data_IF_919581407254
#
_entry.id   IF_919581407254
#
_cell.length_a   1.000
_cell.length_b   1.000
_cell.length_c   1.000
_cell.angle_alpha   90.00
_cell.angle_beta   90.00
_cell.angle_gamma   90.00
#
_symmetry.space_group_name_H-M   'P 1'
#
loop_
_entity.id
_entity.type
_entity.pdbx_description
1 polymer ?
#
# COMPACT_ATOMS: atom_id res chain seq x y z
N UNK A 1 -21.01 -22.41 -31.94
CA UNK A 1 -21.70 -21.61 -30.95
C UNK A 1 -20.87 -21.33 -29.32
N UNK A 2 -19.93 -21.76 -29.09
CA UNK A 2 -19.25 -21.65 -27.54
C UNK A 2 -18.24 -20.82 -27.41
N UNK A 3 -17.90 -20.28 -28.37
CA UNK A 3 -16.47 -19.50 -28.32
C UNK A 3 -16.80 -17.76 -28.85
N UNK A 4 -18.40 -17.57 -28.21
CA UNK A 4 -18.45 -16.40 -27.71
C UNK A 4 -19.13 -16.17 -26.78
N UNK A 5 -19.19 -16.93 -25.83
CA UNK A 5 -18.85 -16.45 -24.39
C UNK A 5 -17.86 -16.07 -23.59
N UNK A 6 -16.81 -16.13 -24.11
CA UNK A 6 -15.47 -16.02 -23.22
C UNK A 6 -15.47 -14.80 -23.83
N UNK A 7 -15.31 -14.04 -24.32
CA UNK A 7 -15.19 -12.99 -25.63
C UNK A 7 -15.41 -11.59 -25.31
N UNK A 8 -16.96 -11.88 -24.66
CA UNK A 8 -17.49 -10.59 -23.87
C UNK A 8 -17.44 -10.32 -22.30
N UNK A 9 -16.74 -11.25 -21.80
CA UNK A 9 -16.78 -11.27 -20.25
C UNK A 9 -15.31 -10.32 -19.81
N UNK A 10 -14.55 -10.51 -20.43
CA UNK A 10 -13.00 -9.87 -20.14
C UNK A 10 -13.74 -8.27 -20.40
N UNK A 11 -14.07 -7.78 -20.97
CA UNK A 11 -14.15 -6.44 -21.33
C UNK A 11 -14.99 -5.60 -20.11
N UNK A 12 -16.26 -6.33 -20.03
CA UNK A 12 -17.10 -6.29 -19.33
C UNK A 12 -16.11 -6.13 -17.56
N UNK A 13 -15.55 -7.15 -17.27
CA UNK A 13 -14.21 -7.72 -15.62
C UNK A 13 -13.85 -5.90 -15.81
N UNK A 14 -13.02 -5.53 -16.89
CA UNK A 14 -12.12 -4.80 -16.78
C UNK A 14 -12.43 -3.42 -16.63
N UNK A 15 -13.75 -3.05 -17.43
CA UNK A 15 -14.64 -1.97 -17.38
C UNK A 15 -15.24 -1.97 -15.85
N UNK A 16 -15.50 -3.29 -15.55
CA UNK A 16 -16.45 -3.57 -13.81
C UNK A 16 -14.77 -3.16 -13.04
N UNK A 17 -14.05 -3.25 -12.90
CA UNK A 17 -12.94 -3.31 -12.64
C UNK A 17 -12.13 -1.89 -12.54
N UNK A 18 -12.62 -1.39 -13.22
CA UNK A 18 -12.15 0.37 -13.30
C UNK A 18 -13.18 0.84 -12.68
N UNK A 19 -14.66 1.03 -12.38
CA UNK A 19 -15.29 1.92 -12.08
C UNK A 19 -15.62 1.26 -10.73
N UNK A 20 -15.14 -0.19 -10.20
CA UNK A 20 -15.16 -0.26 -8.25
C UNK A 20 -13.98 0.85 -8.07
N UNK A 21 -12.75 0.61 -8.66
CA UNK A 21 -12.07 1.10 -8.05
C UNK A 21 -11.74 2.95 -8.24
N UNK A 22 -12.51 3.27 -9.14
CA UNK A 22 -13.13 4.93 -9.14
C UNK A 22 -13.84 4.94 -8.17
N UNK A 23 -14.63 4.24 -7.96
CA UNK A 23 -15.50 4.31 -6.98
C UNK A 23 -14.84 4.42 -5.08
N UNK A 24 -13.91 3.74 -5.13
CA UNK A 24 -13.46 3.43 -3.79
C UNK A 24 -12.53 4.77 -4.03
N UNK A 25 -12.07 5.17 -5.03
CA UNK A 25 -11.09 6.89 -4.76
C UNK A 25 -11.96 7.91 -4.48
N UNK A 26 -13.20 8.02 -5.15
CA UNK A 26 -14.16 8.66 -5.05
C UNK A 26 -14.74 8.99 -3.42
N UNK A 27 -15.28 7.78 -3.00
CA UNK A 27 -15.81 7.38 -1.20
C UNK A 27 -14.42 7.91 -0.07
N UNK A 28 -13.01 7.45 -0.87
CA UNK A 28 -11.92 8.03 -0.41
C UNK A 28 -11.81 9.74 -0.24
N UNK A 29 -11.84 10.55 -1.50
CA UNK A 29 -12.00 11.55 -1.41
C UNK A 29 -12.65 12.70 -0.92
N UNK A 30 -14.05 11.77 -0.59
CA UNK A 30 -15.03 12.45 0.00
C UNK A 30 -14.64 12.19 1.61
N UNK A 31 -14.19 10.99 2.28
CA UNK A 31 -13.58 10.92 3.10
C UNK A 31 -12.55 12.00 3.73
N UNK A 32 -11.86 11.95 2.96
CA UNK A 32 -10.72 12.87 2.76
C UNK A 32 -10.87 14.65 2.99
N UNK A 33 -12.01 14.86 2.34
CA UNK A 33 -12.41 16.49 2.50
C UNK A 33 -13.54 16.66 3.74
N UNK A 34 -14.50 15.61 4.16
CA UNK A 34 -15.02 15.71 5.05
C UNK A 34 -14.11 15.97 6.61
N UNK A 35 -13.18 15.11 6.98
CA UNK A 35 -12.39 15.13 7.68
C UNK A 35 -11.45 16.68 7.11
N UNK A 36 -11.10 16.95 6.13
CA UNK A 36 -10.33 17.90 6.05
C UNK A 36 -11.05 19.24 6.66
N UNK A 37 -12.29 19.75 6.37
CA UNK A 37 -13.31 20.46 6.64
C UNK A 37 -13.31 20.37 8.49
N UNK A 38 -13.56 19.13 8.88
CA UNK A 38 -13.43 18.73 10.20
C UNK A 38 -12.42 19.45 10.91
N UNK A 39 -10.95 18.78 10.59
CA UNK A 39 -9.83 19.56 11.24
C UNK A 39 -9.73 21.26 11.26
N UNK A 40 -9.99 21.87 9.82
CA UNK A 40 -9.78 23.07 9.51
C UNK A 40 -10.95 23.60 10.73
N UNK A 41 -12.06 23.31 11.04
CA UNK A 41 -13.12 23.72 12.08
C UNK A 41 -12.29 23.31 13.26
N UNK A 42 -11.95 22.43 13.74
CA UNK A 42 -11.53 21.92 15.08
C UNK A 42 -9.77 23.51 15.17
N UNK A 43 -9.11 23.55 14.30
CA UNK A 43 -7.96 23.73 14.15
C UNK A 43 -8.51 25.51 14.42
N UNK A 44 -9.25 25.96 14.27
CA UNK A 44 -9.82 27.38 14.20
C UNK A 44 -9.24 28.27 15.06
N UNK A 45 -9.22 27.42 16.20
CA UNK A 45 -8.67 28.72 17.38
C UNK A 45 -7.22 28.48 17.46
N UNK A 46 -6.46 27.46 16.88
CA UNK A 46 -4.88 27.21 17.32
C UNK A 46 -4.54 28.29 16.16
N UNK A 47 -4.81 28.61 14.94
CA UNK A 47 -4.33 29.05 13.63
C UNK A 47 -4.72 30.82 13.96
N UNK A 48 -5.46 31.46 14.80
CA UNK A 48 -5.18 32.42 15.51
C UNK A 48 -4.26 33.28 16.26
N UNK A 49 -3.24 31.64 16.93
CA UNK A 49 -2.83 32.06 17.20
C UNK A 49 -0.96 31.67 17.23
N UNK A 50 -0.96 31.17 15.68
CA UNK A 50 0.34 30.69 14.89
C UNK A 50 0.44 32.05 13.70
N UNK A 51 1.10 32.96 14.28
CA UNK A 51 1.76 34.27 13.04
C UNK A 51 2.81 33.22 12.07
N UNK A 52 2.87 32.38 11.98
CA UNK A 52 4.27 31.84 11.35
C UNK A 52 3.30 30.53 9.53
N UNK A 53 3.71 30.80 8.72
CA UNK A 53 4.04 30.06 7.37
C UNK A 53 4.38 28.17 7.33
N UNK A 54 3.13 28.07 8.13
CA UNK A 54 2.98 26.46 8.34
C UNK A 54 1.85 25.92 7.25
N UNK A 55 2.67 24.54 6.18
CA UNK A 55 1.53 24.67 5.39
C UNK A 55 0.25 24.46 6.10
N UNK A 56 -0.65 24.93 5.97
CA UNK A 56 -1.49 24.52 6.02
C UNK A 56 -2.06 22.91 5.86
N UNK A 57 -1.49 21.88 6.86
CA UNK A 57 -1.86 20.22 6.50
C UNK A 57 -3.31 20.70 6.59
N UNK A 58 -4.35 20.70 6.97
CA UNK A 58 -5.86 20.60 6.62
C UNK A 58 -6.29 21.21 5.16
N UNK A 59 -5.41 22.35 4.93
CA UNK A 59 -5.91 22.82 3.33
C UNK A 59 -5.13 22.21 2.31
N UNK A 60 -3.87 21.01 2.93
CA UNK A 60 -3.57 20.20 1.31
C UNK A 60 -4.40 18.84 1.72
N UNK A 61 -4.85 18.39 2.79
CA UNK A 61 -5.75 17.55 2.74
C UNK A 61 -6.95 17.83 1.86
N UNK A 62 -7.90 19.00 2.65
CA UNK A 62 -8.58 19.63 1.30
C UNK A 62 -8.54 19.45 -0.14
N UNK A 63 -7.50 20.00 -0.52
CA UNK A 63 -6.76 20.57 -2.16
C UNK A 63 -6.61 18.99 -2.92
N UNK A 64 -6.03 18.09 -1.83
CA UNK A 64 -6.04 16.50 -2.46
C UNK A 64 -6.38 15.86 -3.00
N UNK A 65 -8.24 15.79 -1.55
CA UNK A 65 -9.13 15.44 -0.94
C UNK A 65 -10.30 15.82 -2.73
N UNK A 66 -10.56 16.81 -2.74
CA UNK A 66 -10.86 17.59 -3.59
C UNK A 66 -10.81 17.46 -5.34
N UNK A 67 -9.19 16.70 -5.56
CA UNK A 67 -8.30 16.39 -6.64
C UNK A 67 -9.09 15.12 -6.96
N UNK A 68 -8.64 14.19 -5.85
CA UNK A 68 -9.48 12.68 -5.79
C UNK A 68 -10.84 12.60 -6.30
N UNK A 69 -11.55 13.74 -5.59
CA UNK A 69 -12.72 13.23 -6.06
C UNK A 69 -13.19 13.51 -7.10
N UNK A 70 -13.08 14.51 -7.74
CA UNK A 70 -12.67 14.89 -9.41
C UNK A 70 -11.83 13.39 -9.82
N UNK A 71 -10.97 13.10 -9.83
CA UNK A 71 -10.23 12.12 -10.25
C UNK A 71 -11.16 10.53 -10.40
N UNK A 72 -11.95 10.97 -9.33
CA UNK A 72 -13.31 9.40 -9.38
C UNK A 72 -14.56 9.68 -10.07
N UNK A 73 -15.19 11.20 -10.30
CA UNK A 73 -15.96 11.47 -11.36
C UNK A 73 -15.50 11.34 -12.71
N UNK A 74 -14.23 11.95 -13.01
CA UNK A 74 -13.81 11.37 -14.44
C UNK A 74 -13.67 9.39 -14.36
N UNK A 75 -13.60 8.85 -13.83
CA UNK A 75 -13.50 7.35 -14.19
C UNK A 75 -15.34 7.12 -14.70
N UNK A 76 -15.97 7.38 -13.87
CA UNK A 76 -17.72 7.35 -14.16
C UNK A 76 -17.62 7.82 -15.47
N UNK A 77 -17.12 8.97 -15.99
CA UNK A 77 -17.55 9.40 -17.63
C UNK A 77 -16.53 8.90 -18.09
N UNK A 78 -15.43 8.41 -18.04
CA UNK A 78 -14.58 7.07 -18.66
C UNK A 78 -14.89 5.93 -19.27
N UNK A 79 -15.94 5.43 -18.02
CA UNK A 79 -16.86 4.09 -18.20
C UNK A 79 -17.76 4.36 -18.99
N UNK A 80 -18.66 5.36 -19.19
CA UNK A 80 -19.63 6.15 -19.99
C UNK A 80 -19.29 6.30 -21.25
N UNK A 81 -18.04 6.65 -21.65
CA UNK A 81 -17.03 7.44 -22.80
C UNK A 81 -16.67 5.87 -24.18
N UNK A 82 -17.50 6.15 -24.79
CA UNK A 82 -16.72 5.57 -25.79
C UNK A 82 -15.05 5.68 -26.39
N UNK A 83 -14.49 6.74 -25.97
CA UNK A 83 -13.07 7.01 -26.25
C UNK A 83 -12.33 6.52 -25.33
N UNK A 84 -11.96 5.70 -26.40
CA UNK A 84 -10.32 4.60 -26.41
C UNK A 84 -9.21 5.38 -25.65
N UNK A 85 -8.66 6.18 -26.54
CA UNK A 85 -8.04 7.16 -25.61
C UNK A 85 -7.80 7.64 -24.60
N UNK A 86 -8.91 8.30 -24.27
CA UNK A 86 -9.01 8.55 -22.70
C UNK A 86 -9.10 7.34 -21.85
N UNK A 87 -10.08 6.03 -21.58
CA UNK A 87 -9.94 5.06 -21.10
C UNK A 87 -8.25 4.47 -20.70
N UNK A 88 -7.61 4.30 -21.43
CA UNK A 88 -6.39 3.54 -22.02
C UNK A 88 -5.29 4.90 -20.84
N UNK A 89 -5.46 6.11 -20.90
CA UNK A 89 -4.82 7.15 -20.19
C UNK A 89 -5.05 7.18 -18.89
N UNK A 90 -6.48 6.67 -18.90
CA UNK A 90 -7.01 6.81 -17.43
C UNK A 90 -6.78 5.61 -16.46
N UNK A 91 -6.72 4.17 -17.31
CA UNK A 91 -6.60 3.09 -16.60
C UNK A 91 -4.33 2.89 -16.59
N UNK A 92 -3.61 3.24 -17.14
CA UNK A 92 -2.52 3.68 -16.71
C UNK A 92 -1.79 4.60 -16.00
N UNK A 93 -2.47 5.76 -15.76
CA UNK A 93 -2.38 6.32 -14.51
C UNK A 93 -3.06 6.19 -13.43
N UNK A 94 -4.07 5.15 -13.17
CA UNK A 94 -4.83 4.66 -12.19
C UNK A 94 -3.97 3.44 -11.65
N UNK A 95 -2.85 2.97 -12.61
CA UNK A 95 -1.84 1.63 -12.27
C UNK A 95 -0.81 2.72 -11.37
N UNK A 96 -0.01 3.57 -11.99
CA UNK A 96 0.60 4.38 -11.44
C UNK A 96 0.69 4.77 -10.56
N UNK A 97 -0.80 5.04 -9.73
CA UNK A 97 -1.25 5.69 -8.81
C UNK A 97 -0.97 4.59 -7.43
N UNK A 98 -1.40 3.56 -8.37
CA UNK A 98 -1.11 2.01 -6.94
C UNK A 98 -0.35 1.99 -7.20
N UNK A 99 0.72 1.76 -7.77
CA UNK A 99 2.32 1.10 -6.96
C UNK A 99 2.79 2.63 -6.05
N UNK A 100 2.26 3.64 -6.61
CA UNK A 100 2.87 4.70 -6.03
C UNK A 100 2.41 4.73 -4.26
N UNK A 101 0.95 4.51 -4.32
CA UNK A 101 0.46 3.73 -3.29
C UNK A 101 0.54 2.91 -2.10
N UNK A 102 0.67 1.71 -3.18
CA UNK A 102 1.78 0.97 -2.03
C UNK A 102 3.03 0.92 -1.93
N UNK A 103 4.06 1.61 -2.29
CA UNK A 103 5.16 2.23 -2.35
C UNK A 103 5.31 3.35 -0.88
N UNK A 104 4.12 3.94 -0.70
CA UNK A 104 3.88 4.79 0.30
C UNK A 104 3.02 4.38 1.43
N UNK A 105 2.78 3.23 1.31
CA UNK A 105 2.08 2.41 2.21
C UNK A 105 2.99 1.62 3.11
N UNK A 106 3.96 1.12 2.12
CA UNK A 106 4.69 -0.16 2.53
C UNK A 106 5.37 0.81 3.68
N UNK A 107 6.30 1.63 3.19
CA UNK A 107 7.14 2.72 3.93
C UNK A 107 6.46 3.12 5.06
N UNK A 108 5.50 3.27 5.17
CA UNK A 108 4.90 4.04 6.48
C UNK A 108 4.44 2.35 7.63
N UNK A 109 4.19 1.82 7.04
CA UNK A 109 4.42 0.30 7.49
C UNK A 109 4.92 0.06 8.34
N UNK A 110 6.30 -0.17 7.59
CA UNK A 110 8.33 -0.23 8.12
C UNK A 110 8.34 0.57 9.04
N UNK A 111 8.27 2.13 8.44
CA UNK A 111 8.26 3.25 9.63
C UNK A 111 7.73 2.79 10.79
N UNK A 112 6.49 2.31 10.92
CA UNK A 112 5.47 1.98 12.16
C UNK A 112 6.34 1.04 12.96
N UNK A 113 6.38 0.06 12.21
CA UNK A 113 7.15 -1.09 12.74
C UNK A 113 8.07 -1.18 13.56
N UNK A 114 9.11 -0.46 12.44
CA UNK A 114 10.75 -0.33 13.25
C UNK A 114 10.26 0.30 14.02
N UNK A 115 9.64 1.77 14.46
CA UNK A 115 9.71 2.75 15.88
C UNK A 115 8.27 1.91 16.54
N UNK A 116 7.58 0.83 16.41
CA UNK A 116 6.99 0.22 17.70
C UNK A 116 7.69 -1.35 18.28
N UNK A 117 8.64 -1.65 17.64
CA UNK A 117 10.11 -2.99 17.31
C UNK A 117 10.55 -2.03 18.58
N UNK A 118 11.40 -0.65 18.37
CA UNK A 118 12.23 -0.29 18.99
C UNK A 118 11.95 0.23 20.33
N UNK A 119 10.69 0.79 20.52
CA UNK A 119 10.02 1.15 21.75
C UNK A 119 10.20 -0.12 22.49
N UNK A 120 9.03 -1.17 21.69
CA UNK A 120 9.47 -2.45 23.15
C UNK A 120 10.41 -3.02 22.94
N UNK A 121 11.68 -2.81 22.91
CA UNK A 121 13.10 -2.94 23.49
C UNK A 121 13.31 -2.58 24.23
N UNK A 122 13.30 -1.22 24.25
CA UNK A 122 13.68 0.18 25.30
C UNK A 122 12.66 -0.18 26.48
N UNK A 123 11.51 -0.37 26.26
CA UNK A 123 10.23 -0.68 27.43
C UNK A 123 10.04 -1.97 27.75
N UNK A 124 11.18 -3.06 27.11
CA UNK A 124 10.98 -4.30 27.66
C UNK A 124 10.95 -5.04 29.02
N UNK A 125 11.79 -4.21 30.26
CA UNK A 125 11.40 -4.74 31.43
C UNK A 125 10.62 -3.88 32.12
N UNK A 126 9.59 -2.78 31.04
CA UNK A 126 8.58 -1.86 32.02
C UNK A 126 7.16 -2.50 31.63
N UNK A 127 7.05 -2.74 30.44
CA UNK A 127 5.84 -2.95 29.60
C UNK A 127 5.30 -4.80 29.33
N UNK A 128 4.71 -5.04 29.85
CA UNK A 128 4.82 -6.67 29.93
C UNK A 128 4.04 -7.24 28.55
N UNK A 129 2.84 -5.68 28.26
CA UNK A 129 2.23 -6.00 26.85
C UNK A 129 3.11 -5.77 25.57
N UNK A 130 4.04 -4.81 25.33
CA UNK A 130 4.99 -5.04 24.42
C UNK A 130 6.02 -6.27 24.64
N UNK A 131 6.53 -6.46 25.88
CA UNK A 131 7.52 -7.34 26.05
C UNK A 131 6.86 -9.04 25.09
N UNK A 132 5.51 -9.21 25.66
CA UNK A 132 5.19 -10.59 25.37
C UNK A 132 4.99 -10.36 23.61
N UNK A 133 3.98 -9.08 23.07
CA UNK A 133 4.07 -8.76 21.52
C UNK A 133 5.68 -8.86 20.91
N UNK A 134 6.81 -8.32 21.31
CA UNK A 134 7.94 -8.76 20.95
C UNK A 134 8.48 -10.33 21.05
N UNK A 135 8.17 -10.47 22.09
CA UNK A 135 8.39 -12.03 21.91
C UNK A 135 8.34 -12.89 21.14
N UNK A 136 6.54 -12.97 21.31
CA UNK A 136 5.79 -13.31 19.86
C UNK A 136 6.52 -13.12 18.66
N UNK A 137 6.51 -12.14 18.44
CA UNK A 137 7.28 -11.78 16.95
C UNK A 137 9.04 -12.14 16.95
N UNK A 138 9.30 -12.05 18.01
CA UNK A 138 10.74 -12.92 17.62
C UNK A 138 11.05 -13.99 17.56
N UNK A 139 9.94 -15.21 18.46
CA UNK A 139 10.07 -16.18 17.72
C UNK A 139 9.28 -16.82 16.21
N UNK A 140 8.58 -16.00 16.48
CA UNK A 140 7.73 -16.26 14.88
C UNK A 140 8.20 -16.27 13.71
N UNK A 141 9.67 -14.70 13.16
CA UNK A 141 10.76 -14.57 12.64
C UNK A 141 11.84 -14.92 12.49
N UNK A 142 11.90 -15.89 13.64
CA UNK A 142 13.60 -16.74 14.29
C UNK A 142 14.37 -15.10 14.03
N UNK A 143 14.16 -14.17 14.68
CA UNK A 143 15.12 -13.08 14.36
C UNK A 143 15.24 -12.17 16.33
N UNK A 144 15.96 -11.26 16.43
CA UNK A 144 16.35 -11.03 17.79
C UNK A 144 16.84 -9.46 17.51
N UNK A 145 16.13 -8.42 18.06
CA UNK A 145 15.92 -7.14 18.21
C UNK A 145 15.89 -6.84 16.89
N UNK A 146 15.56 -5.28 16.80
CA UNK A 146 14.95 -4.53 15.60
C UNK A 146 16.13 -4.53 14.10
N UNK A 147 17.14 -4.09 14.74
CA UNK A 147 17.76 -4.57 13.69
C UNK A 147 19.02 -5.63 13.72
N UNK A 148 19.66 -5.91 15.10
CA UNK A 148 20.33 -7.48 15.72
C UNK A 148 20.00 -7.51 16.76
N UNK A 149 20.52 -8.76 17.37
CA UNK A 149 20.71 -8.98 18.41
C UNK A 149 21.44 -8.22 19.48
N UNK A 150 22.44 -7.21 18.91
CA UNK A 150 23.37 -6.24 19.63
C UNK A 150 22.24 -5.23 20.24
N UNK A 151 21.19 -4.65 19.99
CA UNK A 151 20.12 -3.88 20.07
C UNK A 151 19.71 -4.06 21.40
N UNK A 152 19.46 -5.38 22.06
CA UNK A 152 19.14 -5.80 23.44
C UNK A 152 20.68 -5.61 24.63
N UNK A 153 22.34 -5.04 23.63
CA UNK A 153 22.91 -4.60 24.95
C UNK A 153 23.06 -3.62 25.29
N UNK A 154 22.92 -2.34 24.37
CA UNK A 154 22.41 -1.07 23.66
C UNK A 154 21.01 -0.42 25.02
N UNK A 155 20.07 -1.61 25.17
CA UNK A 155 18.76 -1.27 25.68
C UNK A 155 18.63 -1.34 27.03
N UNK A 156 18.13 -0.61 27.97
CA UNK A 156 18.10 -0.91 29.45
C UNK A 156 18.03 -2.26 29.91
N UNK A 157 17.11 -2.89 29.79
CA UNK A 157 17.73 -4.49 29.74
C UNK A 157 18.98 -5.05 29.87
N UNK A 158 20.30 -4.67 29.30
CA UNK A 158 21.52 -4.80 29.40
C UNK A 158 21.94 -4.68 30.89
N UNK A 159 21.58 -3.53 31.51
CA UNK A 159 21.61 -2.88 33.08
C UNK A 159 21.27 -3.19 33.78
N UNK A 160 19.73 -3.90 33.81
CA UNK A 160 18.88 -4.59 34.93
C UNK A 160 19.25 -5.70 35.35
N UNK A 161 20.05 -6.91 33.92
CA UNK A 161 20.35 -8.48 34.00
C UNK A 161 21.95 -8.27 34.64
N UNK A 162 22.49 -6.77 34.25
CA UNK A 162 23.94 -6.64 35.18
C UNK A 162 24.00 -6.55 36.53
N UNK A 163 22.88 -5.96 37.12
CA UNK A 163 22.44 -5.63 38.62
C UNK A 163 22.02 -6.80 39.15
N UNK A 164 21.33 -8.05 38.94
CA UNK A 164 20.81 -8.93 39.31
C UNK A 164 21.74 -10.05 39.34
N UNK A 165 23.17 -10.03 38.72
CA UNK A 165 24.13 -11.25 38.31
C UNK A 165 25.54 -10.37 39.53
N UNK A 166 25.33 -11.10 40.57
CA UNK A 166 26.28 -10.84 41.49
C UNK A 166 27.63 -11.81 41.30
N UNK A 167 28.14 -11.53 40.16
CA UNK A 167 29.15 -12.48 39.69
C UNK A 167 30.29 -11.13 38.85
N UNK A 168 31.64 -11.24 39.52
CA UNK A 168 32.56 -10.28 38.99
C UNK A 168 33.46 -10.61 37.90
N UNK A 169 33.36 -10.25 36.78
CA UNK A 169 34.10 -10.83 35.63
C UNK A 169 33.10 -11.09 33.90
N UNK A 170 31.94 -10.77 34.29
CA UNK A 170 30.97 -11.01 32.75
C UNK A 170 30.16 -9.90 32.16
N UNK A 171 31.14 -9.29 31.71
CA UNK A 171 30.95 -8.03 30.74
C UNK A 171 29.90 -8.09 29.21
N UNK A 172 29.28 -8.89 29.29
CA UNK A 172 28.51 -9.68 27.97
C UNK A 172 27.32 -9.73 28.32
N UNK A 173 26.44 -8.35 27.78
CA UNK A 173 25.08 -8.29 28.13
C UNK A 173 23.85 -9.64 27.57
N UNK A 174 22.91 -9.90 27.67
CA UNK A 174 22.05 -10.56 27.60
C UNK A 174 21.21 -10.46 26.94
N UNK A 175 20.54 -11.58 26.30
CA UNK A 175 19.15 -11.47 25.05
C UNK A 175 18.01 -11.66 25.63
N UNK A 176 17.02 -11.36 25.73
CA UNK A 176 15.31 -12.67 26.04
C UNK A 176 15.71 -13.94 25.78
N UNK A 177 14.83 -15.02 26.36
CA UNK A 177 14.33 -16.28 26.07
C UNK A 177 14.09 -16.08 24.37
N UNK A 178 13.27 -15.41 23.80
CA UNK A 178 12.52 -15.51 22.69
C UNK A 178 13.44 -15.27 21.26
N UNK A 179 14.65 -14.62 21.53
CA UNK A 179 15.54 -14.89 20.74
C UNK A 179 16.44 -16.14 20.70
N UNK A 180 15.95 -17.03 21.19
CA UNK A 180 17.11 -18.47 21.30
C UNK A 180 16.16 -19.01 20.45
N UNK A 181 17.23 -19.84 19.36
CA UNK A 181 17.15 -21.05 18.52
C UNK A 181 16.87 -22.22 19.31
N UNK A 182 17.61 -22.49 20.19
CA UNK A 182 17.82 -23.45 21.19
C UNK A 182 17.25 -22.99 22.44
N UNK A 183 16.28 -23.92 23.18
CA UNK A 183 15.84 -23.42 24.50
C UNK A 183 16.59 -24.11 26.02
N UNK A 184 18.14 -25.00 25.53
CA UNK A 184 19.16 -25.48 25.93
C UNK A 184 20.29 -24.71 25.99
N UNK A 185 20.27 -23.88 27.06
CA UNK A 185 21.86 -23.00 27.03
C UNK A 185 21.98 -21.88 26.30
N UNK A 186 20.50 -21.38 26.22
CA UNK A 186 20.98 -20.19 25.86
C UNK A 186 20.04 -18.79 26.90
N UNK A 187 20.05 -19.09 28.05
CA UNK A 187 19.64 -18.15 28.86
C UNK A 187 20.33 -17.59 29.44
N UNK A 188 20.24 -16.10 29.39
CA UNK A 188 20.88 -15.10 29.62
C UNK A 188 22.34 -14.80 29.51
N UNK A 189 23.01 -16.11 28.49
CA UNK A 189 23.86 -16.54 28.00
C UNK A 189 24.93 -15.14 28.12
N UNK A 190 25.98 -14.47 28.23
CA UNK A 190 26.62 -14.04 27.95
C UNK A 190 26.96 -14.05 26.48
N UNK A 191 26.60 -12.57 25.67
CA UNK A 191 26.85 -12.51 23.70
C UNK A 191 28.35 -12.89 24.39
N UNK A 192 29.01 -14.07 24.28
CA UNK A 192 30.38 -14.78 24.06
C UNK A 192 30.49 -14.33 21.99
N UNK A 193 31.29 -13.93 22.32
CA UNK A 193 31.83 -13.71 19.98
C UNK A 193 31.67 -14.88 19.22
N UNK A 194 30.41 -15.57 18.74
CA UNK A 194 30.49 -16.44 18.07
C UNK A 194 28.56 -17.76 18.86
N UNK A 195 28.66 -16.76 19.69
CA UNK A 195 27.25 -17.75 20.51
C UNK A 195 26.30 -18.77 19.95
N UNK A 196 26.47 -19.75 19.58
CA UNK A 196 25.44 -20.70 18.66
C UNK A 196 24.19 -20.16 19.31
N UNK A 197 23.09 -20.57 18.96
CA UNK A 197 21.92 -20.86 19.68
C UNK A 197 21.11 -19.65 19.42
N UNK A 198 21.71 -18.36 19.06
CA UNK A 198 20.77 -17.15 19.24
C UNK A 198 20.71 -16.51 17.47
N UNK A 199 18.99 -15.96 17.50
CA UNK A 199 18.90 -15.58 16.19
C UNK A 199 19.78 -14.31 16.08
N UNK A 200 20.33 -14.27 15.07
CA UNK A 200 20.86 -13.38 14.62
C UNK A 200 20.89 -11.83 14.05
N UNK A 201 20.23 -12.36 13.08
CA UNK A 201 19.21 -11.27 11.95
C UNK A 201 18.53 -10.39 13.33
N UNK A 202 18.14 -9.45 12.56
CA UNK A 202 17.09 -8.19 13.16
C UNK A 202 15.55 -8.82 12.61
N UNK A 203 14.60 -8.36 13.50
CA UNK A 203 13.26 -8.81 12.80
C UNK A 203 12.72 -7.83 12.17
N UNK A 204 13.27 -6.20 11.62
CA UNK A 204 13.11 -5.70 10.99
C UNK A 204 13.68 -6.16 9.48
N UNK A 205 14.80 -6.30 9.52
CA UNK A 205 15.31 -7.02 8.16
C UNK A 205 14.65 -8.15 7.97
N UNK A 206 13.70 -9.29 8.74
CA UNK A 206 13.34 -10.30 8.05
C UNK A 206 12.25 -9.74 7.61
N UNK A 207 11.26 -8.80 8.27
CA UNK A 207 9.90 -8.83 7.12
C UNK A 207 10.47 -8.04 5.79
N UNK A 208 11.33 -7.32 6.36
CA UNK A 208 11.59 -6.64 4.76
C UNK A 208 12.11 -7.26 3.72
N UNK A 209 13.32 -8.70 4.05
CA UNK A 209 13.43 -9.67 2.93
C UNK A 209 12.08 -10.32 2.39
N UNK A 210 11.41 -10.80 3.59
CA UNK A 210 9.83 -11.47 3.15
C UNK A 210 9.08 -10.69 2.43
N UNK A 211 8.57 -9.18 2.44
CA UNK A 211 8.44 -8.45 1.45
C UNK A 211 9.32 -8.18 0.28
N UNK A 212 10.71 -8.59 0.13
CA UNK A 212 11.48 -8.16 -1.37
C UNK A 212 10.90 -9.57 -1.71
N UNK A 213 11.08 -10.84 -1.58
CA UNK A 213 10.76 -11.97 -1.20
C UNK A 213 9.21 -12.52 -2.28
N UNK A 214 8.65 -11.73 -1.41
CA UNK A 214 6.77 -11.90 -1.87
C UNK A 214 6.30 -10.79 -3.28
N UNK A 215 7.70 -9.72 -3.68
CA UNK A 215 7.53 -8.67 -4.28
C UNK A 215 7.20 -9.17 -5.96
N UNK A 216 7.34 -10.26 -6.19
CA UNK A 216 7.45 -11.09 -7.50
C UNK A 216 5.88 -10.82 -8.12
N UNK A 217 5.19 -11.80 -6.58
CA UNK A 217 3.79 -11.51 -6.97
C UNK A 217 3.09 -10.20 -7.31
N UNK A 218 2.89 -9.39 -6.54
CA UNK A 218 2.44 -7.72 -7.19
C UNK A 218 3.38 -7.00 -8.20
N UNK A 219 4.43 -7.67 -8.71
CA UNK A 219 4.58 -7.68 -10.41
C UNK A 219 4.24 -8.38 -11.03
N UNK A 220 3.65 -9.80 -10.98
CA UNK A 220 3.25 -10.28 -12.03
C UNK A 220 1.60 -9.63 -11.83
N UNK A 221 0.85 -9.06 -10.74
CA UNK A 221 -0.47 -8.41 -10.95
C UNK A 221 -0.68 -7.65 -11.74
N UNK A 222 0.26 -6.86 -11.36
CA UNK A 222 0.33 -5.21 -12.12
C UNK A 222 0.86 -5.88 -13.60
N UNK A 223 1.92 -6.69 -13.91
CA UNK A 223 2.53 -6.89 -15.18
C UNK A 223 1.00 -7.45 -16.31
N UNK A 224 0.33 -8.67 -15.86
CA UNK A 224 -0.76 -9.05 -15.92
C UNK A 224 -2.39 -7.86 -16.69
N UNK A 225 -1.97 -6.79 -15.41
CA UNK A 225 -3.20 -5.98 -15.62
C UNK A 225 -2.90 -4.99 -16.57
N UNK A 226 -1.51 -4.70 -16.66
CA UNK A 226 -1.02 -4.13 -18.19
C UNK A 226 -1.11 -4.84 -19.40
N UNK A 227 -1.35 -5.96 -19.43
CA UNK A 227 -1.07 -7.11 -20.57
C UNK A 227 -2.61 -6.87 -20.71
N UNK A 228 -3.96 -6.92 -19.87
CA UNK A 228 -4.93 -6.91 -20.32
C UNK A 228 -5.64 -5.18 -20.63
N UNK A 229 -5.38 -4.61 -20.10
CA UNK A 229 -5.21 -3.32 -20.48
C UNK A 229 -4.78 -2.98 -21.95
N UNK A 230 -3.76 -3.52 -22.18
CA UNK A 230 -3.01 -2.96 -23.87
C UNK A 230 -3.70 -3.91 -24.81
N UNK A 231 -4.51 -5.40 -24.17
CA UNK A 231 -5.22 -6.65 -25.03
C UNK A 231 -6.58 -5.94 -25.45
N UNK A 232 -7.12 -5.54 -24.79
CA UNK A 232 -8.44 -5.03 -24.65
C UNK A 232 -8.46 -3.87 -25.52
N UNK A 233 -7.70 -2.79 -25.16
CA UNK A 233 -7.55 -1.73 -26.49
C UNK A 233 -7.07 -2.21 -27.83
N UNK A 234 -6.33 -3.43 -28.08
CA UNK A 234 -5.48 -3.52 -29.71
C UNK A 234 -7.09 -4.19 -29.97
N UNK A 235 -7.82 -5.13 -28.92
CA UNK A 235 -9.03 -5.62 -29.93
C UNK A 235 -9.98 -5.27 -30.66
N UNK A 236 -10.44 -3.81 -29.33
CA UNK A 236 -11.57 -2.43 -29.94
C UNK A 236 -11.00 -2.11 -31.22
N UNK A 237 -9.75 -2.17 -31.30
CA UNK A 237 -9.28 -0.83 -32.82
C UNK A 237 -9.68 -1.79 -33.78
N UNK A 238 -9.61 -3.34 -34.05
CA UNK A 238 -9.73 -4.45 -35.05
C UNK A 238 -11.51 -3.72 -35.34
N UNK A 239 -12.17 -3.65 -34.11
CA UNK A 239 -13.59 -3.86 -34.30
C UNK A 239 -13.72 -2.23 -34.45
N UNK A 240 -13.53 -1.60 -34.56
CA UNK A 240 -13.40 -0.10 -35.49
C UNK A 240 -12.96 0.07 -36.93
N UNK A 241 -12.55 -0.71 -36.78
CA UNK A 241 -11.81 -1.06 -38.52
C UNK A 241 -12.64 -2.04 -39.43
N UNK A 242 -13.48 -2.99 -38.62
CA UNK A 242 -14.33 -3.07 -38.90
C UNK A 242 -15.65 -2.59 -39.24
N UNK A 243 -15.98 -1.96 -38.32
CA UNK A 243 -17.35 -0.76 -38.76
C UNK A 243 -17.30 -0.17 -39.83
N UNK A 244 -15.72 -0.02 -39.96
CA UNK A 244 -15.12 1.92 -40.90
C UNK A 244 -14.79 1.08 -42.62
N UNK A 245 -14.75 -0.35 -41.97
CA UNK A 245 -14.30 -1.37 -43.61
C UNK A 245 -16.07 -1.22 -43.65
N UNK A 246 -17.06 -1.99 -43.02
CA UNK A 246 -18.74 -1.90 -43.77
C UNK A 246 -19.20 -0.30 -43.86
N UNK A 247 -18.36 0.69 -43.42
CA UNK A 247 -18.66 2.16 -44.35
C UNK A 247 -18.15 2.59 -45.05
N UNK A 248 -17.39 1.98 -45.99
CA UNK A 248 -17.37 2.32 -47.83
C UNK A 248 -18.22 3.30 -48.06
N UNK A 249 -18.01 3.75 -49.19
CA UNK A 249 -18.54 5.58 -49.43
C UNK A 249 -19.72 5.28 -49.93
N UNK A 250 -20.71 5.07 -49.24
CA UNK A 250 -22.51 5.59 -49.78
C UNK A 250 -22.71 7.07 -48.83
N UNK A 251 -21.89 7.86 -48.99
CA UNK A 251 -22.58 9.31 -49.03
C UNK A 251 -23.27 9.54 -49.98
N UNK A 252 -24.57 8.74 -50.55
CA UNK A 252 -25.61 9.56 -51.44
C UNK A 252 -27.05 9.05 -50.67
N UNK A 253 -27.89 9.63 -50.13
CA UNK A 253 -29.55 9.43 -49.77
C UNK A 253 -29.45 8.99 -48.58
N UNK A 254 -30.41 10.63 -47.98
CA UNK A 254 -31.39 11.55 -48.81
C UNK A 254 -31.97 12.39 -47.97
N UNK A 255 -31.53 13.83 -47.75
CA UNK A 255 -32.50 14.52 -46.91
C UNK A 255 -33.54 15.41 -47.97
N UNK A 256 -34.06 14.55 -48.40
CA UNK A 256 -35.52 15.37 -48.45
C UNK A 256 -37.04 14.45 -48.52
N UNK A 257 -37.48 14.24 -48.03
CA UNK A 257 -38.96 14.78 -48.32
C UNK A 257 -40.21 14.07 -46.73
N UNK A 258 -39.84 15.02 -45.75
CA UNK A 258 -41.11 15.14 -44.16
C UNK A 258 -42.36 15.71 -45.23
N UNK A 259 -42.83 15.73 -46.42
CA UNK A 259 -44.06 17.00 -46.51
C UNK A 259 -44.50 16.35 -47.94
N UNK A 260 -44.92 15.02 -48.33
CA UNK A 260 -45.98 14.86 -49.23
C UNK A 260 -46.72 13.78 -48.53
N UNK A 261 -48.05 13.82 -47.42
CA UNK A 261 -48.71 12.67 -47.30
C UNK A 261 -50.23 13.25 -46.69
N UNK A 262 -50.52 14.67 -47.68
CA UNK A 262 -51.67 14.77 -47.13
C UNK A 262 -52.13 15.05 -48.16
N UNK A 263 -53.02 14.27 -49.55
CA UNK A 263 -53.58 14.43 -51.03
C UNK A 263 -54.36 12.98 -50.45
#
# INVERSE_FOLDING_TARGET
>A
MCELGLQGGGMALLKLSLMAFSFVFWVAGLAMVTVGIWAKISLQEYLVLSTNDYPNTPLILLVSGAAVLLWGFLGCLSAAGEKRCLLRIYGVFQLAVLIAGLAAGLSGLFYRFESGLQDAVVSYSEDDEKADALDVIQQALHCCGVHSYKDWLESPWSIEQQEQRFHPGYSNGSVPFSCCQVRRGCHNSPVLQGAPGIHRDGCFKKVCDFVSDNMFYILETLSVILSLQNVVIQKNNMDCMSNYSTMGPFHSCRYHNYWRRYT
#
